data_IF_458066713420
#
_entry.id   IF_458066713420
#
_cell.length_a   1.000
_cell.length_b   1.000
_cell.length_c   1.000
_cell.angle_alpha   90.00
_cell.angle_beta   90.00
_cell.angle_gamma   90.00
#
_symmetry.space_group_name_H-M   'P 1'
#
loop_
_entity.id
_entity.type
_entity.pdbx_description
1 polymer ?
#
# COMPACT_ATOMS: atom_id res chain seq x y z
N UNK A 1 -17.40 -24.47 15.66
CA UNK A 1 -17.30 -23.44 16.63
C UNK A 1 -16.16 -22.55 15.71
N UNK A 2 -16.45 -21.07 15.85
CA UNK A 2 -15.73 -20.44 14.91
C UNK A 2 -14.10 -19.96 15.77
N UNK A 3 -12.74 -20.32 15.11
CA UNK A 3 -11.68 -20.19 15.78
C UNK A 3 -11.72 -19.26 16.14
N UNK A 4 -10.63 -18.30 17.02
CA UNK A 4 -9.82 -16.84 17.57
C UNK A 4 -9.69 -16.17 15.98
N UNK A 5 -8.74 -16.70 15.59
CA UNK A 5 -8.59 -16.28 14.27
C UNK A 5 -9.44 -15.87 13.34
N UNK A 6 -10.49 -16.93 12.95
CA UNK A 6 -11.94 -16.52 12.20
C UNK A 6 -12.78 -15.62 12.64
N UNK A 7 -12.51 -15.09 14.25
CA UNK A 7 -13.53 -14.08 14.87
C UNK A 7 -13.04 -12.58 14.31
N UNK A 8 -11.22 -12.85 14.80
CA UNK A 8 -10.46 -11.93 14.53
C UNK A 8 -11.01 -11.35 13.02
N UNK A 9 -11.27 -11.79 12.03
CA UNK A 9 -11.09 -11.45 10.75
C UNK A 9 -12.64 -11.03 10.43
N UNK A 10 -13.13 -11.78 11.12
CA UNK A 10 -14.71 -11.45 10.57
C UNK A 10 -15.24 -10.20 11.49
N UNK A 11 -14.39 -9.76 12.43
CA UNK A 11 -14.51 -8.35 13.03
C UNK A 11 -14.13 -6.97 12.45
N UNK A 12 -12.73 -7.52 11.63
CA UNK A 12 -12.22 -7.00 10.95
C UNK A 12 -13.04 -6.23 9.77
N UNK A 13 -13.54 -7.37 9.09
CA UNK A 13 -14.63 -7.17 8.00
C UNK A 13 -15.97 -6.60 8.44
N UNK A 14 -16.52 -7.02 9.37
CA UNK A 14 -17.84 -6.66 9.87
C UNK A 14 -17.96 -6.01 11.25
N UNK A 15 -16.84 -4.95 11.98
CA UNK A 15 -16.85 -4.62 12.58
C UNK A 15 -17.99 -3.01 12.84
N UNK A 16 -18.22 -2.70 13.76
CA UNK A 16 -19.38 -1.78 14.31
C UNK A 16 -19.18 -0.65 13.95
N UNK A 17 -17.62 -0.33 14.43
CA UNK A 17 -17.27 1.26 14.35
C UNK A 17 -15.68 0.74 13.90
N UNK A 18 -15.26 1.71 13.55
CA UNK A 18 -13.62 2.15 12.55
C UNK A 18 -12.61 1.51 13.57
N UNK A 19 -13.31 2.23 15.75
CA UNK A 19 -12.07 1.47 16.47
C UNK A 19 -11.91 0.27 16.82
N UNK A 20 -13.19 -0.26 15.83
CA UNK A 20 -13.33 -1.83 16.52
C UNK A 20 -12.10 -2.75 15.74
N UNK A 21 -12.52 -2.36 14.62
CA UNK A 21 -11.57 -2.63 12.74
C UNK A 21 -10.46 -2.35 13.29
N UNK A 22 -9.95 -1.27 13.73
CA UNK A 22 -8.49 -1.20 14.25
C UNK A 22 -8.04 -1.70 15.38
N UNK A 23 -8.47 -1.74 16.25
CA UNK A 23 -8.89 -3.00 17.66
C UNK A 23 -8.37 -4.42 17.40
N UNK A 24 -9.04 -4.60 16.44
CA UNK A 24 -9.22 -5.87 15.39
C UNK A 24 -8.06 -6.24 15.05
N UNK A 25 -7.48 -5.50 13.94
CA UNK A 25 -6.09 -5.01 13.24
C UNK A 25 -4.71 -5.21 14.42
N UNK A 26 -5.02 -5.05 15.39
CA UNK A 26 -4.17 -4.53 16.42
C UNK A 26 -3.69 -6.17 16.68
N UNK A 27 -5.53 -6.68 17.58
CA UNK A 27 -5.10 -8.32 17.72
C UNK A 27 -4.41 -9.00 16.69
N UNK A 28 -4.42 -8.82 15.33
CA UNK A 28 -3.87 -9.72 14.51
C UNK A 28 -2.17 -9.79 14.35
N UNK A 29 -1.51 -8.38 14.59
CA UNK A 29 -0.34 -7.98 14.69
C UNK A 29 0.22 -9.00 15.72
N UNK A 30 -0.37 -8.73 17.20
CA UNK A 30 0.03 -9.18 18.62
C UNK A 30 0.10 -10.81 18.17
N UNK A 31 -1.05 -11.54 17.58
CA UNK A 31 -0.92 -12.97 16.95
C UNK A 31 0.12 -13.04 16.57
N UNK A 32 0.41 -12.86 14.94
CA UNK A 32 1.59 -12.86 14.74
C UNK A 32 2.89 -12.99 15.67
N UNK A 33 2.64 -11.84 16.42
CA UNK A 33 4.08 -11.94 17.19
C UNK A 33 4.19 -13.44 18.49
N UNK A 34 2.61 -13.86 18.66
CA UNK A 34 2.79 -15.12 19.63
C UNK A 34 2.80 -16.44 18.71
N UNK A 35 2.84 -16.11 17.71
CA UNK A 35 2.52 -17.33 16.60
C UNK A 35 3.51 -16.89 15.76
N UNK A 36 4.70 -16.99 15.28
CA UNK A 36 5.12 -16.35 14.03
C UNK A 36 5.24 -17.56 12.98
N UNK A 37 5.46 -18.67 13.76
CA UNK A 37 5.50 -19.71 11.92
C UNK A 37 4.38 -20.00 11.47
N UNK A 38 3.06 -18.73 11.65
CA UNK A 38 1.74 -19.02 11.27
C UNK A 38 1.43 -17.84 10.07
N UNK A 39 2.26 -17.43 10.00
CA UNK A 39 2.28 -16.11 9.25
C UNK A 39 1.75 -15.70 7.70
N UNK A 40 2.28 -17.18 7.07
CA UNK A 40 1.44 -17.11 5.44
C UNK A 40 -0.16 -17.21 5.99
N UNK A 41 -0.37 -18.27 6.53
CA UNK A 41 -1.91 -18.79 6.94
C UNK A 41 -3.08 -17.26 7.43
N UNK A 42 -2.16 -16.73 8.14
CA UNK A 42 -2.52 -15.61 8.88
C UNK A 42 -2.70 -14.23 7.58
N UNK A 43 -1.36 -13.99 6.56
CA UNK A 43 -1.60 -13.09 5.14
C UNK A 43 -2.61 -13.66 4.83
N UNK A 44 -3.25 -15.08 4.39
CA UNK A 44 -3.94 -15.14 3.67
C UNK A 44 -5.45 -14.83 3.45
N UNK A 45 -5.67 -14.69 4.91
CA UNK A 45 -6.83 -14.12 5.80
C UNK A 45 -7.10 -12.77 5.26
N UNK A 46 -5.75 -11.96 5.36
CA UNK A 46 -5.91 -10.68 5.32
C UNK A 46 -5.91 -10.00 3.78
N UNK A 47 -5.18 -10.81 2.88
CA UNK A 47 -5.13 -10.44 1.81
C UNK A 47 -6.46 -10.27 1.08
N UNK A 48 -7.02 -11.38 1.58
CA UNK A 48 -8.63 -11.53 0.70
C UNK A 48 -9.48 -10.17 0.99
N UNK A 49 -9.37 -9.92 2.30
CA UNK A 49 -10.24 -8.62 2.56
C UNK A 49 -9.47 -7.50 1.92
N UNK A 50 -8.15 -7.18 1.57
CA UNK A 50 -8.06 -6.42 0.54
C UNK A 50 -8.94 -6.20 -0.40
N UNK A 51 -9.74 -7.12 -1.04
CA UNK A 51 -9.84 -7.28 -2.62
C UNK A 51 -11.44 -6.81 -2.21
N UNK A 52 -12.05 -6.73 -1.10
CA UNK A 52 -13.23 -6.87 -0.66
C UNK A 52 -13.87 -5.44 -1.25
N UNK A 53 -14.94 -5.20 -1.66
CA UNK A 53 -15.38 -4.33 -2.46
C UNK A 53 -15.61 -2.86 -1.53
N UNK A 54 -15.94 -3.20 0.23
CA UNK A 54 -16.14 -2.12 0.89
C UNK A 54 -14.97 -1.08 1.13
N UNK A 55 -15.00 -0.06 0.83
CA UNK A 55 -13.69 0.61 0.88
C UNK A 55 -13.08 0.39 2.65
N UNK A 56 -14.01 0.91 3.81
CA UNK A 56 -13.99 0.60 5.45
C UNK A 56 -12.98 -1.17 5.38
N UNK A 57 -13.14 -1.74 4.47
CA UNK A 57 -12.69 -3.44 4.74
C UNK A 57 -11.26 -3.66 4.62
N UNK A 58 -10.99 -2.67 3.30
CA UNK A 58 -9.60 -2.47 2.55
C UNK A 58 -9.05 -1.80 3.59
N UNK A 59 -9.29 -0.52 3.93
CA UNK A 59 -8.75 0.41 4.78
C UNK A 59 -8.53 -0.42 6.41
N UNK A 60 -9.10 -1.54 6.68
CA UNK A 60 -8.98 -1.75 7.79
C UNK A 60 -8.02 -2.97 7.52
N UNK A 61 -8.35 -4.20 6.44
CA UNK A 61 -6.86 -4.91 6.05
C UNK A 61 -5.65 -4.61 5.68
N UNK A 62 -5.95 -3.40 5.11
CA UNK A 62 -4.27 -2.21 5.06
C UNK A 62 -3.79 -2.30 6.59
N UNK A 63 -4.41 -1.88 8.18
CA UNK A 63 -3.87 -1.45 9.01
C UNK A 63 -3.56 -2.77 9.63
N UNK A 64 -4.40 -4.01 9.49
CA UNK A 64 -3.88 -5.37 9.96
C UNK A 64 -2.99 -5.51 9.41
N UNK A 65 -2.38 -5.50 7.82
CA UNK A 65 -1.26 -5.79 7.25
C UNK A 65 0.18 -5.38 7.83
N UNK A 66 -0.07 -3.95 8.18
CA UNK A 66 0.49 -2.85 8.77
C UNK A 66 1.07 -3.82 10.51
N UNK A 67 0.45 -3.73 11.49
CA UNK A 67 0.31 -4.40 12.23
C UNK A 67 0.98 -5.67 12.43
N UNK A 68 0.71 -6.61 11.38
CA UNK A 68 1.61 -7.68 11.35
C UNK A 68 3.21 -7.51 10.79
N UNK A 69 3.24 -6.65 9.57
CA UNK A 69 4.40 -6.31 9.06
C UNK A 69 5.61 -5.59 10.34
N UNK A 70 5.03 -4.85 10.97
CA UNK A 70 5.61 -4.11 12.53
C UNK A 70 5.92 -5.27 13.66
N UNK A 71 5.04 -6.41 13.23
CA UNK A 71 5.04 -7.84 14.71
C UNK A 71 6.04 -8.57 14.13
N UNK A 72 6.58 -8.62 12.65
CA UNK A 72 7.11 -9.72 12.06
C UNK A 72 8.91 -9.38 12.05
N UNK A 73 9.87 -10.22 12.27
CA UNK A 73 10.55 -10.28 12.32
C UNK A 73 11.32 -9.99 11.09
N UNK A 74 12.69 -8.63 10.88
CA UNK A 74 13.08 -7.92 10.09
C UNK A 74 13.89 -9.31 9.41
N UNK A 75 13.87 -9.54 8.09
CA UNK A 75 14.30 -10.36 7.09
C UNK A 75 15.61 -9.59 6.78
N UNK A 76 16.81 -9.80 7.40
CA UNK A 76 18.51 -9.68 6.68
C UNK A 76 19.04 -10.89 6.75
N UNK A 77 19.18 -11.10 5.11
CA UNK A 77 20.42 -11.96 4.93
C UNK A 77 21.79 -11.78 5.08
N UNK A 78 22.31 -12.79 5.62
CA UNK A 78 24.04 -12.36 5.68
C UNK A 78 24.44 -11.85 4.04
N UNK A 79 25.44 -10.78 4.13
CA UNK A 79 25.54 -10.01 3.13
C UNK A 79 27.12 -10.72 2.84
N UNK A 80 27.59 -11.15 1.65
CA UNK A 80 28.79 -11.79 1.65
C UNK A 80 30.18 -10.79 2.02
N UNK A 81 31.42 -10.49 2.63
CA UNK A 81 31.80 -9.53 2.55
C UNK A 81 32.41 -9.06 1.59
N UNK A 82 32.54 -10.27 0.66
CA UNK A 82 33.32 -9.30 -0.12
C UNK A 82 32.28 -10.01 -1.84
N UNK A 83 32.05 -8.30 -1.97
CA UNK A 83 31.04 -8.95 -3.62
C UNK A 83 31.98 -9.19 -4.56
N UNK A 84 31.34 -10.43 -5.18
CA UNK A 84 31.70 -11.31 -6.26
C UNK A 84 30.92 -10.05 -7.20
N UNK A 85 31.71 -9.63 -7.56
CA UNK A 85 31.24 -8.71 -8.60
C UNK A 85 31.09 -9.14 -10.04
N UNK A 86 31.48 -10.38 -10.26
CA UNK A 86 31.45 -11.30 -12.16
C UNK A 86 29.70 -11.90 -11.31
N UNK A 87 30.06 -12.72 -10.23
CA UNK A 87 28.50 -13.29 -9.91
C UNK A 87 27.24 -11.97 -9.78
N UNK A 88 27.49 -10.72 -9.79
CA UNK A 88 26.43 -10.11 -9.62
C UNK A 88 26.64 -9.40 -10.70
N UNK A 89 27.37 -9.54 -11.55
CA UNK A 89 27.19 -8.80 -13.16
C UNK A 89 26.64 -10.11 -13.98
N UNK A 90 26.35 -11.46 -13.82
CA UNK A 90 25.79 -12.51 -14.30
C UNK A 90 24.54 -12.58 -13.75
N UNK A 91 24.37 -12.54 -12.74
CA UNK A 91 23.17 -12.29 -11.84
C UNK A 91 21.96 -10.59 -12.74
N UNK A 92 22.33 -10.00 -12.54
CA UNK A 92 22.52 -8.77 -13.49
C UNK A 92 21.85 -9.17 -15.17
N UNK A 93 22.86 -9.60 -15.99
CA UNK A 93 22.65 -10.09 -17.08
C UNK A 93 21.46 -10.87 -17.17
N UNK A 94 21.14 -12.13 -16.13
CA UNK A 94 20.32 -12.78 -16.43
C UNK A 94 18.81 -12.08 -15.86
N UNK A 95 19.20 -11.46 -15.30
CA UNK A 95 17.83 -10.35 -15.01
C UNK A 95 17.34 -9.56 -16.15
N UNK A 96 18.12 -9.11 -16.91
CA UNK A 96 17.63 -7.82 -17.62
C UNK A 96 16.37 -8.18 -18.55
N UNK A 97 15.66 -7.50 -19.00
CA UNK A 97 14.53 -7.69 -19.34
C UNK A 97 13.40 -8.45 -18.18
N UNK A 98 14.04 -9.15 -17.44
CA UNK A 98 12.74 -9.93 -16.25
C UNK A 98 12.71 -8.24 -15.23
N UNK A 99 13.63 -7.53 -14.85
CA UNK A 99 13.37 -6.65 -13.88
C UNK A 99 12.92 -4.91 -14.27
N UNK A 100 12.05 -4.61 -13.13
CA UNK A 100 11.68 -3.16 -14.26
C UNK A 100 12.75 -2.42 -13.18
N UNK A 101 13.49 -1.24 -13.98
CA UNK A 101 14.67 -0.43 -13.59
C UNK A 101 13.99 1.13 -13.43
N UNK A 102 14.04 1.41 -12.57
CA UNK A 102 13.72 3.16 -12.68
C UNK A 102 14.37 3.87 -13.32
N UNK A 103 15.63 3.32 -14.13
CA UNK A 103 16.75 4.40 -14.82
C UNK A 103 16.11 3.74 -16.19
N UNK A 104 15.62 3.49 -16.23
CA UNK A 104 14.52 2.59 -17.80
C UNK A 104 12.98 2.78 -17.84
N UNK A 105 12.55 3.54 -16.65
CA UNK A 105 11.68 4.11 -16.53
C UNK A 105 10.70 5.37 -17.54
N UNK A 106 10.15 4.85 -18.58
CA UNK A 106 9.59 6.10 -19.32
C UNK A 106 8.18 6.12 -19.19
N UNK A 107 7.98 7.22 -18.85
CA UNK A 107 6.70 8.18 -18.67
C UNK A 107 5.53 7.67 -19.56
N UNK A 108 5.87 8.15 -20.62
CA UNK A 108 5.54 8.24 -22.34
C UNK A 108 4.87 6.68 -22.84
N UNK A 109 5.87 5.49 -22.19
CA UNK A 109 5.90 4.20 -22.56
C UNK A 109 4.29 3.64 -21.50
N UNK A 110 4.58 4.29 -20.24
CA UNK A 110 3.68 3.78 -19.12
C UNK A 110 2.25 4.38 -19.32
N UNK A 111 2.08 5.20 -20.46
CA UNK A 111 1.05 6.05 -20.77
C UNK A 111 0.77 5.11 -22.05
N UNK A 112 1.06 4.57 -22.84
CA UNK A 112 0.63 4.05 -24.21
C UNK A 112 -0.58 3.66 -24.57
N UNK A 113 -1.30 4.30 -25.10
CA UNK A 113 -2.27 3.65 -26.37
C UNK A 113 -3.53 4.55 -25.67
N UNK A 114 -4.31 4.18 -25.00
CA UNK A 114 -5.35 4.45 -23.57
C UNK A 114 -5.52 5.98 -24.00
N UNK A 115 -4.65 6.88 -24.03
CA UNK A 115 -4.74 8.70 -23.68
C UNK A 115 -5.62 8.82 -25.33
N UNK A 116 -5.37 8.60 -26.24
CA UNK A 116 -5.95 9.02 -27.53
C UNK A 116 -7.48 8.28 -27.40
N UNK A 117 -8.05 7.71 -27.15
CA UNK A 117 -9.64 7.09 -27.02
C UNK A 117 -9.92 7.84 -25.60
N UNK A 118 -8.98 8.17 -24.54
CA UNK A 118 -10.20 8.48 -23.36
C UNK A 118 -10.01 10.28 -23.51
N UNK A 119 -8.97 10.73 -24.21
CA UNK A 119 -9.15 12.24 -24.49
C UNK A 119 -10.25 12.71 -25.83
N UNK A 120 -10.73 11.81 -26.57
CA UNK A 120 -11.85 11.73 -27.26
C UNK A 120 -13.34 11.75 -26.54
N UNK A 121 -13.65 10.84 -25.74
CA UNK A 121 -14.85 10.61 -25.13
C UNK A 121 -14.73 12.04 -23.77
N UNK A 122 -13.59 12.35 -23.11
CA UNK A 122 -13.45 13.61 -22.44
C UNK A 122 -13.96 14.53 -23.41
N UNK A 123 -15.05 14.69 -23.50
CA UNK A 123 -15.68 17.01 -23.99
C UNK A 123 -15.46 17.64 -22.60
N UNK A 124 -13.98 18.22 -22.69
CA UNK A 124 -13.57 18.64 -21.63
C UNK A 124 -14.08 20.56 -21.69
N UNK A 125 -14.87 20.40 -22.76
CA UNK A 125 -15.40 21.59 -23.22
C UNK A 125 -16.42 22.13 -22.07
N UNK A 126 -17.03 21.25 -20.56
CA UNK A 126 -18.02 21.27 -19.89
C UNK A 126 -17.02 21.99 -18.50
N UNK A 127 -15.51 22.05 -18.21
CA UNK A 127 -15.03 22.51 -17.03
C UNK A 127 -14.75 23.11 -17.27
N UNK A 128 -15.18 25.12 -17.29
CA UNK A 128 -13.85 25.97 -17.53
C UNK A 128 -13.46 26.17 -16.30
N UNK A 129 -12.91 25.39 -15.75
CA UNK A 129 -12.42 25.95 -13.88
C UNK A 129 -10.81 26.13 -13.99
N UNK A 130 -10.21 27.59 -13.82
CA UNK A 130 -8.69 27.59 -13.53
C UNK A 130 -8.37 26.31 -13.07
N UNK A 131 -6.91 26.20 -13.35
CA UNK A 131 -6.25 24.69 -12.91
C UNK A 131 -5.52 25.23 -11.24
N UNK A 132 -5.86 26.58 -10.73
CA UNK A 132 -5.36 27.12 -9.75
C UNK A 132 -7.13 26.19 -8.75
N UNK A 133 -7.71 26.18 -8.72
CA UNK A 133 -9.15 25.92 -8.31
C UNK A 133 -9.34 24.69 -7.82
N UNK A 134 -8.27 23.63 -8.21
CA UNK A 134 -7.91 22.10 -8.18
C UNK A 134 -7.08 21.96 -6.81
N UNK A 135 -5.97 22.35 -6.44
CA UNK A 135 -5.40 21.87 -5.66
C UNK A 135 -6.11 21.97 -3.87
N UNK A 136 -6.98 22.74 -4.08
CA UNK A 136 -7.87 23.24 -3.11
C UNK A 136 -8.87 22.17 -2.62
N UNK A 137 -9.08 21.05 -3.29
CA UNK A 137 -10.10 19.79 -3.13
C UNK A 137 -9.73 19.00 -2.20
N UNK A 138 -8.29 18.86 -2.04
CA UNK A 138 -7.81 17.34 -0.91
C UNK A 138 -7.32 18.32 -0.05
N UNK A 139 -8.09 18.27 1.08
CA UNK A 139 -7.79 18.41 2.28
C UNK A 139 -7.62 17.03 3.49
N UNK A 140 -6.73 16.35 3.62
CA UNK A 140 -7.06 15.04 4.46
C UNK A 140 -7.95 16.33 5.92
N UNK A 141 -8.79 15.61 5.89
CA UNK A 141 -9.71 15.40 7.04
C UNK A 141 -8.14 15.35 8.59
N UNK A 142 -8.66 16.82 9.58
CA UNK A 142 -7.76 17.01 10.27
C UNK A 142 -5.84 17.71 10.03
N UNK A 143 -5.97 18.53 8.85
CA UNK A 143 -4.71 19.15 8.40
C UNK A 143 -4.88 20.69 8.93
N UNK A 144 -4.39 20.86 10.03
CA UNK A 144 -4.34 22.58 10.28
C UNK A 144 -3.01 23.62 9.14
N UNK A 145 -4.26 24.39 8.52
CA UNK A 145 -3.73 24.54 6.91
C UNK A 145 -2.31 25.57 7.58
N UNK A 146 -2.44 25.87 8.96
CA UNK A 146 -1.43 27.22 9.56
C UNK A 146 -0.26 26.14 9.37
N UNK A 147 -0.23 25.07 9.36
CA UNK A 147 0.98 24.20 10.04
C UNK A 147 1.57 23.79 8.02
N UNK A 148 0.46 23.65 7.51
CA UNK A 148 1.25 23.49 5.84
C UNK A 148 1.84 24.78 5.48
N UNK A 149 1.19 25.59 5.84
CA UNK A 149 2.21 27.04 5.17
C UNK A 149 2.80 27.49 5.36
N UNK A 150 3.46 26.89 6.87
CA UNK A 150 4.84 27.65 7.65
C UNK A 150 6.05 26.86 6.53
N UNK A 151 5.60 25.07 6.36
CA UNK A 151 6.58 24.02 5.95
C UNK A 151 6.67 24.81 4.17
N UNK A 152 5.60 25.36 3.82
CA UNK A 152 5.97 25.69 2.36
C UNK A 152 6.84 27.07 2.28
N UNK A 153 6.76 28.27 3.73
CA UNK A 153 7.05 29.14 3.64
C UNK A 153 9.12 28.89 3.94
N UNK A 154 8.93 27.74 4.41
CA UNK A 154 10.69 27.68 5.29
C UNK A 154 11.54 26.58 4.08
N UNK A 155 11.19 26.80 2.59
CA UNK A 155 11.38 26.15 1.33
C UNK A 155 11.53 26.96 0.22
#
# INVERSE_FOLDING_TARGET
MPTRLQKLVALLANGPSEAARLAAARQLGELQRAHPAQLHVLLQHILRHLFASEWPTRRAAAAALQAVAEAADAWSPEQPEEPDEAAEAAARAEAEGAWLSFRSFEMASALGGQSDELLQEADLTAVGAAPSARRAAWAPAGADAAAVARVLAAS
#
